data_IF_082913831063
#
_entry.id   IF_082913831063
#
_cell.length_a   1.000
_cell.length_b   1.000
_cell.length_c   1.000
_cell.angle_alpha   90.00
_cell.angle_beta   90.00
_cell.angle_gamma   90.00
#
_symmetry.space_group_name_H-M   'P 1'
#
loop_
_entity.id
_entity.type
_entity.pdbx_description
1 polymer ?
#
# COMPACT_ATOMS: atom_id res chain seq x y z
N UNK A 1 -17.09 -44.89 21.84
CA UNK A 1 -16.29 -44.96 21.70
C UNK A 1 -15.96 -44.20 20.26
N UNK A 2 -15.73 -43.49 20.22
CA UNK A 2 -15.11 -42.76 18.86
C UNK A 2 -14.21 -43.65 17.85
N UNK A 3 -14.62 -44.09 16.66
CA UNK A 3 -13.86 -45.03 16.03
C UNK A 3 -12.24 -43.91 15.66
N UNK A 4 -11.18 -44.32 15.85
CA UNK A 4 -9.91 -43.40 15.92
C UNK A 4 -9.78 -42.89 14.40
N UNK A 5 -10.28 -43.28 13.64
CA UNK A 5 -10.27 -42.96 12.03
C UNK A 5 -11.33 -41.91 11.98
N UNK A 6 -12.26 -41.42 13.02
CA UNK A 6 -13.67 -40.78 12.56
C UNK A 6 -12.39 -39.46 13.35
N UNK A 7 -11.97 -39.46 15.04
CA UNK A 7 -11.02 -38.69 15.29
C UNK A 7 -9.99 -37.87 14.47
N UNK A 8 -9.10 -38.37 13.47
CA UNK A 8 -8.35 -38.31 12.60
C UNK A 8 -9.18 -37.60 11.65
N UNK A 9 -9.92 -38.03 11.12
CA UNK A 9 -10.77 -36.94 9.94
C UNK A 9 -10.93 -35.62 10.01
N UNK A 10 -11.33 -35.78 11.59
CA UNK A 10 -12.07 -34.45 12.32
C UNK A 10 -10.77 -33.44 12.40
N UNK A 11 -10.00 -34.25 12.97
CA UNK A 11 -8.46 -33.13 13.14
C UNK A 11 -8.14 -32.82 11.62
N UNK A 12 -7.99 -33.44 10.58
CA UNK A 12 -7.47 -32.83 9.23
C UNK A 12 -8.42 -32.17 8.70
N UNK A 13 -9.89 -32.16 8.74
CA UNK A 13 -10.71 -31.35 8.38
C UNK A 13 -10.86 -29.61 9.28
N UNK A 14 -10.15 -29.73 10.58
CA UNK A 14 -10.30 -28.46 11.38
C UNK A 14 -8.83 -27.81 11.01
N UNK A 15 -7.91 -29.28 10.40
CA UNK A 15 -6.54 -28.27 10.27
C UNK A 15 -6.66 -27.64 8.95
N UNK A 16 -7.39 -28.15 7.71
CA UNK A 16 -7.62 -27.57 6.41
C UNK A 16 -8.32 -26.47 6.60
N UNK A 17 -9.45 -26.12 7.51
CA UNK A 17 -10.15 -24.72 8.02
C UNK A 17 -9.50 -23.65 8.36
N UNK A 18 -8.24 -24.21 9.04
CA UNK A 18 -7.54 -23.02 9.79
C UNK A 18 -6.27 -22.66 8.71
N UNK A 19 -6.09 -23.22 7.27
CA UNK A 19 -5.10 -22.33 6.08
C UNK A 19 -6.48 -21.57 5.78
N UNK A 20 -6.14 -20.57 6.82
CA UNK A 20 -6.43 -19.32 5.47
C UNK A 20 -5.06 -18.93 5.38
N UNK A 21 -5.07 -18.76 3.59
CA UNK A 21 -3.92 -18.47 3.01
C UNK A 21 -2.65 -17.78 3.46
N UNK A 22 -1.61 -18.32 3.53
CA UNK A 22 -0.58 -17.76 4.43
C UNK A 22 0.57 -17.07 3.32
N UNK A 23 -0.33 -16.42 2.15
CA UNK A 23 0.46 -15.90 1.10
C UNK A 23 0.97 -14.41 2.23
N UNK A 24 2.25 -14.38 2.89
CA UNK A 24 2.26 -12.96 3.87
C UNK A 24 2.28 -12.06 2.28
N UNK A 25 1.15 -10.97 3.60
CA UNK A 25 0.83 -9.77 2.64
C UNK A 25 2.62 -8.99 2.48
N UNK A 26 2.87 -8.41 1.30
CA UNK A 26 3.96 -7.93 1.06
C UNK A 26 3.50 -6.62 0.98
N UNK A 27 4.42 -5.40 1.19
CA UNK A 27 3.66 -3.88 1.08
C UNK A 27 4.87 -3.52 0.39
N UNK A 28 5.52 -4.27 -0.86
CA UNK A 28 6.51 -3.58 -1.78
C UNK A 28 5.98 -2.92 -3.05
N UNK A 29 4.74 -2.39 -3.07
CA UNK A 29 4.02 -1.77 -4.18
C UNK A 29 3.94 -0.31 -3.86
N UNK A 30 4.44 0.43 -4.73
CA UNK A 30 4.00 1.85 -4.64
C UNK A 30 3.49 2.58 -5.66
N UNK A 31 3.52 3.76 -6.00
CA UNK A 31 3.27 4.39 -7.49
C UNK A 31 4.07 5.88 -6.91
N UNK A 32 5.03 6.01 -7.87
CA UNK A 32 5.46 7.05 -8.80
C UNK A 32 4.64 8.16 -9.62
N UNK A 33 4.26 9.28 -9.28
CA UNK A 33 2.74 10.20 -9.81
C UNK A 33 3.52 11.64 -10.09
N UNK A 34 3.17 11.88 -11.27
CA UNK A 34 3.89 12.82 -11.98
C UNK A 34 2.60 14.05 -11.99
N UNK A 35 2.71 14.98 -11.66
CA UNK A 35 1.42 16.15 -11.44
C UNK A 35 1.74 17.77 -11.42
N UNK A 36 0.78 18.06 -11.99
CA UNK A 36 0.83 20.08 -11.44
C UNK A 36 -0.08 20.09 -10.59
N UNK A 37 0.01 21.30 -9.85
CA UNK A 37 -0.89 22.00 -9.10
C UNK A 37 -1.50 23.47 -9.15
N UNK A 38 -2.92 23.64 -9.08
CA UNK A 38 -3.05 25.18 -9.22
C UNK A 38 -2.76 26.34 -8.19
N UNK A 39 -2.75 25.58 -6.79
CA UNK A 39 -2.75 26.66 -5.67
C UNK A 39 -1.29 25.33 -5.32
N UNK A 40 -0.33 26.16 -4.42
CA UNK A 40 0.25 25.84 -3.47
C UNK A 40 1.74 25.37 -4.37
N UNK A 41 2.58 24.97 -3.20
CA UNK A 41 4.18 24.02 -3.74
C UNK A 41 4.38 22.40 -3.76
N UNK A 42 4.82 21.92 -4.69
CA UNK A 42 4.94 20.69 -4.40
C UNK A 42 5.73 20.13 -3.18
N UNK A 43 6.01 20.72 -2.08
CA UNK A 43 6.48 20.32 -0.76
C UNK A 43 5.09 19.93 -0.03
N UNK A 44 3.78 20.68 0.04
CA UNK A 44 2.70 21.03 0.71
C UNK A 44 2.07 20.17 0.47
N UNK A 45 2.24 19.02 -0.32
CA UNK A 45 1.54 17.73 -0.42
C UNK A 45 2.62 16.38 -0.61
N UNK A 46 4.19 16.99 -0.08
CA UNK A 46 5.17 15.97 0.30
C UNK A 46 5.63 15.69 -1.39
N UNK A 47 5.71 16.26 -1.97
CA UNK A 47 6.51 16.31 -3.54
C UNK A 47 7.72 17.23 -3.55
N UNK A 48 8.39 16.60 -4.93
CA UNK A 48 9.21 17.92 -5.35
C UNK A 48 9.23 18.15 -6.61
N UNK A 49 9.94 18.92 -7.21
CA UNK A 49 10.20 19.43 -8.41
C UNK A 49 10.16 20.74 -8.82
N UNK A 50 9.57 21.14 -10.17
CA UNK A 50 9.41 22.64 -10.93
C UNK A 50 7.99 23.20 -10.33
N UNK A 51 8.21 24.02 -9.15
CA UNK A 51 6.49 24.53 -8.62
C UNK A 51 6.18 25.42 -9.25
N UNK A 52 4.71 25.50 -9.98
CA UNK A 52 3.87 24.54 -9.38
C UNK A 52 3.37 23.40 -10.97
N UNK A 53 4.23 23.76 -11.85
CA UNK A 53 4.10 23.33 -12.72
C UNK A 53 4.12 21.52 -13.45
N UNK A 54 5.03 21.17 -12.76
CA UNK A 54 5.33 19.44 -12.89
C UNK A 54 6.19 19.51 -11.47
N UNK A 55 5.33 18.34 -10.35
CA UNK A 55 5.77 18.13 -9.31
C UNK A 55 5.25 16.27 -9.41
N UNK A 56 6.72 15.69 -8.63
CA UNK A 56 7.07 13.90 -8.47
C UNK A 56 6.76 14.09 -6.87
N UNK A 57 5.96 12.73 -6.90
CA UNK A 57 5.57 12.16 -5.76
C UNK A 57 5.52 10.34 -5.39
N UNK A 58 6.76 9.73 -4.76
CA UNK A 58 6.46 8.36 -4.89
C UNK A 58 5.41 8.50 -3.40
N UNK A 59 4.12 7.65 -3.26
CA UNK A 59 3.26 7.57 -2.61
C UNK A 59 2.76 5.81 -2.55
N UNK A 60 2.31 5.75 -1.13
CA UNK A 60 1.47 4.49 -0.94
C UNK A 60 0.38 4.55 -1.22
N UNK A 61 -0.72 3.48 -1.03
CA UNK A 61 -2.06 3.01 -1.32
C UNK A 61 -2.66 4.12 -0.85
N UNK A 62 -2.64 4.67 0.30
CA UNK A 62 -3.09 5.27 1.26
C UNK A 62 -2.85 7.12 0.22
N UNK A 63 -2.17 6.78 -0.48
CA UNK A 63 -2.07 8.14 -1.14
C UNK A 63 -1.33 9.71 -0.47
N UNK A 64 -0.51 8.70 0.09
CA UNK A 64 0.66 9.57 1.24
C UNK A 64 1.80 9.06 0.84
N UNK A 65 3.00 9.99 0.84
CA UNK A 65 4.39 10.00 0.36
C UNK A 65 4.77 8.79 1.33
N UNK A 66 5.26 8.05 0.33
CA UNK A 66 6.02 6.96 1.15
C UNK A 66 7.36 7.27 1.71
N UNK A 67 7.09 6.48 3.11
CA UNK A 67 8.07 6.67 3.73
C UNK A 67 8.73 5.50 4.21
N UNK A 68 10.39 5.10 3.89
CA UNK A 68 11.00 3.91 4.36
C UNK A 68 10.96 3.34 3.14
N UNK A 69 11.11 1.78 3.33
CA UNK A 69 11.44 1.46 2.09
C UNK A 69 10.54 0.37 1.20
N UNK A 70 9.57 0.56 2.41
CA UNK A 70 8.17 -0.14 1.86
C UNK A 70 6.54 0.23 2.32
N UNK A 71 6.01 -0.09 1.80
CA UNK A 71 4.54 1.21 2.04
C UNK A 71 3.74 0.01 3.69
N UNK A 72 4.46 -0.74 4.48
CA UNK A 72 3.85 -1.11 5.75
C UNK A 72 3.45 -0.14 6.69
N UNK A 73 2.18 -0.22 7.27
CA UNK A 73 1.83 0.44 8.78
C UNK A 73 3.08 0.61 9.65
N UNK A 74 3.54 -0.50 9.78
CA UNK A 74 4.97 -0.16 10.54
C UNK A 74 5.92 -1.11 9.67
N UNK A 75 6.82 -1.40 10.81
CA UNK A 75 8.10 -1.85 10.06
C UNK A 75 8.23 -3.51 9.47
N UNK A 76 8.58 -3.85 8.36
CA UNK A 76 8.70 -5.31 7.54
C UNK A 76 9.84 -5.85 7.51
N UNK A 77 9.20 -7.53 7.17
CA UNK A 77 10.65 -8.15 7.49
C UNK A 77 11.59 -7.55 6.04
N UNK A 78 12.88 -7.89 5.53
CA UNK A 78 14.26 -7.98 4.60
C UNK A 78 13.16 -7.70 2.89
N UNK A 79 11.98 -8.74 2.88
CA UNK A 79 11.30 -8.87 1.56
C UNK A 79 10.58 -7.67 1.62
N UNK A 80 9.93 -6.98 2.64
CA UNK A 80 9.15 -6.04 2.32
C UNK A 80 7.65 -6.75 2.57
N UNK A 81 7.91 -8.40 3.31
CA UNK A 81 6.34 -8.40 3.77
C UNK A 81 6.42 -8.71 4.94
N UNK A 82 5.31 -9.45 5.45
CA UNK A 82 5.08 -9.87 7.34
C UNK A 82 4.94 -8.00 7.96
N UNK A 83 4.41 -6.91 6.85
CA UNK A 83 4.75 -5.91 8.23
C UNK A 83 3.76 -5.98 8.92
N UNK A 84 4.15 -5.37 10.84
CA UNK A 84 3.46 -4.87 11.72
C UNK A 84 2.26 -4.43 10.98
N UNK A 85 0.94 -5.13 11.58
CA UNK A 85 -0.26 -3.88 10.89
C UNK A 85 -0.81 -4.42 9.64
N UNK A 86 0.20 -4.77 8.12
CA UNK A 86 -0.03 -4.98 7.22
C UNK A 86 0.47 -3.93 6.29
N UNK A 87 -0.17 -3.45 5.70
CA UNK A 87 -0.30 -2.45 4.29
C UNK A 87 -0.78 -1.83 4.61
N UNK A 88 -0.70 -0.31 3.80
CA UNK A 88 -1.47 1.17 4.18
C UNK A 88 -2.03 0.69 2.97
N UNK A 89 -3.34 1.30 3.36
CA UNK A 89 -4.66 0.92 2.60
C UNK A 89 -5.32 2.39 2.03
N UNK A 90 -5.76 2.29 0.74
CA UNK A 90 -6.25 3.16 -0.06
C UNK A 90 -6.76 3.08 -1.51
N UNK A 91 -7.17 4.10 -2.06
CA UNK A 91 -7.30 4.08 -3.64
C UNK A 91 -5.83 4.28 -4.58
N UNK A 92 -4.60 4.85 -3.76
CA UNK A 92 -3.66 4.91 -4.69
C UNK A 92 -3.72 6.60 -5.30
N UNK A 93 -3.21 6.77 -6.19
CA UNK A 93 -3.38 8.43 -6.64
C UNK A 93 -4.97 8.69 -6.36
N UNK A 94 -6.40 8.16 -6.77
CA UNK A 94 -7.53 8.73 -5.95
C UNK A 94 -7.44 9.09 -4.29
N UNK A 95 -6.55 8.73 -3.97
CA UNK A 95 -6.73 9.02 -2.42
C UNK A 95 -5.81 10.19 -1.96
N UNK A 96 -4.69 9.98 -3.30
CA UNK A 96 -3.89 11.29 -3.24
C UNK A 96 -4.44 12.61 -3.71
N UNK A 97 -5.25 12.62 -4.42
CA UNK A 97 -6.42 13.58 -5.15
C UNK A 97 -7.44 13.98 -3.94
N UNK A 98 -7.98 12.97 -3.91
CA UNK A 98 -8.79 13.28 -2.52
C UNK A 98 -8.31 13.77 -1.11
N UNK A 99 -7.55 13.30 -0.63
CA UNK A 99 -6.71 14.08 0.24
C UNK A 99 -5.98 15.37 0.46
N UNK A 100 -5.94 15.72 -0.87
CA UNK A 100 -5.02 17.33 -1.64
C UNK A 100 -6.09 18.44 -2.44
N UNK A 101 -6.91 18.10 -2.17
CA UNK A 101 -8.23 18.61 -3.24
C UNK A 101 -8.21 19.59 -3.34
N UNK A 102 -7.91 20.52 -2.20
CA UNK A 102 -7.66 21.97 -2.29
C UNK A 102 -6.61 22.50 -2.61
N UNK A 103 -5.57 21.64 -3.07
CA UNK A 103 -4.53 22.02 -3.95
C UNK A 103 -4.45 22.05 -5.65
N UNK A 104 -6.09 21.91 -6.02
CA UNK A 104 -6.08 21.70 -7.32
C UNK A 104 -5.05 20.98 -8.45
N UNK A 105 -5.20 19.92 -7.97
CA UNK A 105 -3.85 18.65 -8.26
C UNK A 105 -4.27 17.87 -9.76
N UNK A 106 -3.59 18.26 -11.02
CA UNK A 106 -3.83 17.36 -11.87
C UNK A 106 -2.85 16.47 -12.29
N UNK A 107 -3.07 15.35 -12.26
CA UNK A 107 -1.92 13.94 -12.66
C UNK A 107 -2.03 14.03 -13.77
N UNK A 108 -0.58 14.05 -14.22
CA UNK A 108 0.18 13.53 -15.71
C UNK A 108 0.22 12.93 -16.08
N UNK A 109 0.90 11.74 -14.73
CA UNK A 109 1.22 10.41 -15.01
C UNK A 109 1.36 9.64 -14.17
N UNK A 110 1.77 8.36 -14.12
CA UNK A 110 1.49 7.30 -12.78
C UNK A 110 1.93 5.95 -13.21
N UNK A 111 3.11 5.84 -12.33
CA UNK A 111 3.70 4.60 -12.60
C UNK A 111 3.27 3.79 -11.35
N UNK A 112 3.19 2.27 -11.57
CA UNK A 112 2.63 1.66 -10.15
C UNK A 112 3.85 0.45 -10.76
N UNK A 113 4.73 0.51 -9.14
CA UNK A 113 5.75 -0.29 -9.62
C UNK A 113 5.14 -1.24 -7.98
N UNK A 114 5.75 -2.59 -8.66
CA UNK A 114 5.16 -3.74 -7.61
C UNK A 114 6.28 -5.06 -7.80
N UNK A 115 6.73 -5.36 -7.09
CA UNK A 115 8.13 -6.39 -6.90
C UNK A 115 7.61 -7.78 -5.87
#
# INVERSE_FOLDING_TARGET
MASPLVSLLLIGICCLALIDQSAAECCNSWEEVTYKMDRGACEDVGGNGYNPHKCEITICADGVKKVGTYCGQASCNVFGCNCDGGCLRGEWNQSFLQKNRDYGIEILDVVRISF
#
